data_IF_239899340807
#
_entry.id   IF_239899340807
#
_cell.length_a   1.000
_cell.length_b   1.000
_cell.length_c   1.000
_cell.angle_alpha   90.00
_cell.angle_beta   90.00
_cell.angle_gamma   90.00
#
_symmetry.space_group_name_H-M   'P 1'
#
loop_
_entity.id
_entity.type
_entity.pdbx_description
1 polymer ?
#
# COMPACT_ATOMS: atom_id res chain seq x y z
N UNK A 1 -0.57 39.35 -37.29
CA UNK A 1 -1.76 38.29 -36.99
C UNK A 1 -1.44 37.22 -38.11
N UNK A 2 -1.79 35.96 -37.45
CA UNK A 2 -2.39 34.85 -37.91
C UNK A 2 -3.11 34.12 -37.16
N UNK A 3 -4.42 34.03 -37.62
CA UNK A 3 -5.81 33.46 -37.20
C UNK A 3 -5.91 31.81 -36.46
N UNK A 4 -6.04 31.03 -36.14
CA UNK A 4 -6.20 29.73 -35.44
C UNK A 4 -7.36 28.81 -36.79
N UNK A 5 -6.97 27.57 -36.78
CA UNK A 5 -7.62 26.93 -37.87
C UNK A 5 -8.29 25.74 -37.27
N UNK A 6 -10.09 25.96 -37.11
CA UNK A 6 -10.47 24.66 -36.23
C UNK A 6 -11.29 24.25 -37.73
N UNK A 7 -11.44 22.43 -37.76
CA UNK A 7 -12.04 21.53 -38.34
C UNK A 7 -13.30 21.26 -37.86
N UNK A 8 -14.37 21.59 -38.35
CA UNK A 8 -16.12 21.32 -38.05
C UNK A 8 -16.53 20.24 -39.30
N UNK A 9 -16.88 18.61 -38.85
CA UNK A 9 -17.01 18.40 -40.13
C UNK A 9 -18.78 18.13 -40.04
N UNK A 10 -19.31 17.93 -41.07
CA UNK A 10 -20.57 18.28 -41.54
C UNK A 10 -21.38 17.50 -41.73
N UNK A 11 -22.92 17.19 -41.85
CA UNK A 11 -23.59 16.68 -41.40
C UNK A 11 -23.98 14.99 -42.10
N UNK A 12 -24.29 14.09 -42.41
CA UNK A 12 -25.67 13.10 -42.83
C UNK A 12 -26.77 12.85 -42.59
N UNK A 13 -27.67 13.21 -42.57
CA UNK A 13 -29.22 12.86 -42.99
C UNK A 13 -29.54 11.21 -43.16
N UNK A 14 -30.04 10.48 -42.45
CA UNK A 14 -30.85 9.44 -43.12
C UNK A 14 -32.27 9.15 -41.98
N UNK A 15 -33.43 9.24 -42.79
CA UNK A 15 -34.74 9.65 -42.08
C UNK A 15 -35.05 7.24 -41.80
N UNK A 16 -35.39 7.63 -40.65
CA UNK A 16 -36.90 6.96 -39.98
C UNK A 16 -37.58 5.75 -40.95
N UNK A 17 -37.42 4.57 -40.05
CA UNK A 17 -38.47 3.65 -40.34
C UNK A 17 -39.13 2.98 -39.00
N UNK A 18 -40.31 3.30 -38.76
CA UNK A 18 -41.31 2.76 -37.47
C UNK A 18 -41.51 1.37 -37.45
N UNK A 19 -41.81 0.71 -35.98
CA UNK A 19 -42.70 -0.39 -36.14
C UNK A 19 -43.02 -0.73 -34.60
N UNK A 20 -44.72 -0.32 -34.20
CA UNK A 20 -45.18 -0.96 -33.73
C UNK A 20 -44.92 -1.40 -31.91
N UNK A 21 -46.21 -0.78 -31.21
CA UNK A 21 -46.36 -1.42 -30.13
C UNK A 21 -47.02 -3.00 -29.83
N UNK A 22 -46.75 -3.55 -28.67
CA UNK A 22 -47.69 -3.38 -27.73
C UNK A 22 -48.27 -4.25 -26.34
N UNK A 23 -48.59 -3.72 -25.24
CA UNK A 23 -48.29 -4.43 -23.89
C UNK A 23 -48.66 -5.46 -22.99
N UNK A 24 -47.92 -5.68 -21.84
CA UNK A 24 -48.83 -6.67 -20.82
C UNK A 24 -48.92 -5.60 -19.73
N UNK A 25 -50.47 -6.00 -19.45
CA UNK A 25 -51.06 -5.52 -17.52
C UNK A 25 -50.21 -5.71 -16.80
N UNK A 26 -50.76 -5.13 -15.56
CA UNK A 26 -50.52 -4.94 -14.05
C UNK A 26 -51.23 -6.33 -13.57
N UNK A 27 -50.83 -6.48 -11.84
CA UNK A 27 -51.65 -6.65 -11.03
C UNK A 27 -50.66 -6.40 -9.54
N UNK A 28 -51.66 -5.88 -8.84
CA UNK A 28 -51.73 -5.07 -7.36
C UNK A 28 -51.77 -6.06 -6.00
N UNK A 29 -51.79 -5.28 -5.41
CA UNK A 29 -52.29 -5.32 -4.10
C UNK A 29 -51.58 -6.87 -3.10
N UNK A 30 -51.48 -6.73 -1.29
CA UNK A 30 -52.33 -5.83 -0.67
C UNK A 30 -51.50 -5.82 0.56
N UNK A 31 -51.57 -4.49 1.34
CA UNK A 31 -51.35 -4.16 2.50
C UNK A 31 -52.22 -5.16 3.62
N UNK A 32 -51.50 -5.25 5.17
CA UNK A 32 -52.15 -4.91 6.56
C UNK A 32 -51.23 -4.39 7.38
N UNK A 33 -51.73 -3.71 7.96
CA UNK A 33 -51.88 -3.17 9.22
C UNK A 33 -51.63 -3.78 10.43
N UNK A 34 -51.74 -3.67 11.61
CA UNK A 34 -51.57 -2.67 12.87
C UNK A 34 -51.01 -3.44 14.02
N UNK A 35 -50.33 -2.79 14.94
CA UNK A 35 -50.17 -3.30 16.13
C UNK A 35 -49.67 -2.50 17.23
N UNK A 36 -49.69 -1.26 17.72
CA UNK A 36 -48.41 0.00 18.38
C UNK A 36 -49.58 -0.63 20.18
N UNK A 37 -48.69 -0.17 21.36
CA UNK A 37 -48.82 0.16 22.67
C UNK A 37 -47.94 -1.18 23.11
N UNK A 38 -47.54 -0.51 24.65
CA UNK A 38 -46.83 0.16 24.95
C UNK A 38 -46.27 0.00 26.57
N UNK A 39 -44.90 0.09 27.09
CA UNK A 39 -44.63 0.79 28.81
C UNK A 39 -43.29 0.08 28.98
N UNK A 40 -42.52 0.52 29.21
CA UNK A 40 -42.11 2.05 29.86
C UNK A 40 -41.09 1.59 31.16
N UNK A 41 -40.07 2.55 31.15
CA UNK A 41 -39.24 2.54 32.15
C UNK A 41 -37.83 2.80 31.93
N UNK A 42 -37.86 4.30 31.71
CA UNK A 42 -36.54 5.02 32.41
C UNK A 42 -35.29 4.17 32.77
N UNK A 43 -33.71 5.44 32.26
CA UNK A 43 -32.66 4.51 32.50
C UNK A 43 -31.71 5.28 31.53
N UNK A 44 -31.26 6.70 32.34
CA UNK A 44 -29.91 7.41 31.80
C UNK A 44 -29.28 7.70 30.63
N UNK A 45 -29.22 9.22 30.14
CA UNK A 45 -28.28 9.35 28.60
C UNK A 45 -26.84 9.13 28.78
N UNK A 46 -26.63 8.21 28.08
CA UNK A 46 -24.97 8.58 27.35
C UNK A 46 -24.82 8.69 26.37
N UNK A 47 -24.33 9.86 25.95
CA UNK A 47 -24.25 10.27 24.77
C UNK A 47 -23.84 9.29 23.82
N UNK A 48 -23.89 8.35 23.01
CA UNK A 48 -23.62 7.58 21.88
C UNK A 48 -22.84 8.83 20.77
N UNK A 49 -21.56 9.08 20.50
CA UNK A 49 -20.89 9.46 19.20
C UNK A 49 -22.13 8.83 18.03
N UNK A 50 -22.77 10.00 17.90
CA UNK A 50 -24.23 9.92 16.11
C UNK A 50 -23.11 9.19 15.22
N UNK A 51 -23.49 8.14 14.54
CA UNK A 51 -23.21 7.96 13.26
C UNK A 51 -22.76 8.65 12.17
N UNK A 52 -22.81 9.55 12.51
CA UNK A 52 -22.94 11.05 11.21
C UNK A 52 -22.57 10.28 10.17
N UNK A 53 -23.59 10.35 8.79
CA UNK A 53 -23.71 10.76 7.39
C UNK A 53 -22.41 10.07 6.62
N UNK A 54 -22.52 8.84 6.92
CA UNK A 54 -21.64 7.90 5.09
C UNK A 54 -22.54 7.62 4.37
N UNK A 55 -23.69 7.60 3.74
CA UNK A 55 -24.67 7.58 2.67
C UNK A 55 -25.30 8.93 2.00
N UNK A 56 -24.59 10.12 2.34
CA UNK A 56 -24.78 11.15 1.44
C UNK A 56 -23.61 11.49 0.82
N UNK A 57 -22.25 11.01 0.86
CA UNK A 57 -21.07 11.36 0.46
C UNK A 57 -21.23 11.17 -0.87
N UNK A 58 -20.99 9.51 -1.12
CA UNK A 58 -20.34 8.90 -2.40
C UNK A 58 -20.92 9.82 -3.90
N UNK A 59 -22.06 9.84 -3.36
CA UNK A 59 -22.83 10.88 -4.74
C UNK A 59 -21.96 12.30 -4.98
N UNK A 60 -21.59 12.74 -4.18
CA UNK A 60 -20.98 13.86 -4.18
C UNK A 60 -19.65 13.96 -4.64
N UNK A 61 -18.95 12.49 -4.26
CA UNK A 61 -17.68 12.50 -4.39
C UNK A 61 -17.86 12.39 -6.38
N UNK A 62 -18.81 11.61 -6.97
CA UNK A 62 -19.07 11.36 -8.25
C UNK A 62 -19.29 12.68 -9.05
N UNK A 63 -19.99 13.12 -8.55
CA UNK A 63 -20.19 14.77 -8.61
C UNK A 63 -19.51 16.17 -8.94
N UNK A 64 -18.08 15.59 -8.68
CA UNK A 64 -16.96 16.27 -8.68
C UNK A 64 -16.58 16.98 -10.11
N UNK A 65 -15.77 17.81 -10.19
CA UNK A 65 -14.61 17.95 -11.53
C UNK A 65 -13.94 16.90 -11.93
N UNK A 66 -13.90 16.02 -12.58
CA UNK A 66 -12.51 15.68 -13.19
C UNK A 66 -11.27 15.88 -13.61
N UNK A 67 -10.41 15.04 -12.73
CA UNK A 67 -9.01 15.62 -12.76
C UNK A 67 -8.52 14.77 -13.95
N UNK A 68 -7.45 15.18 -14.84
CA UNK A 68 -6.74 14.06 -15.40
C UNK A 68 -5.28 13.97 -14.77
N UNK A 69 -4.70 12.46 -14.24
CA UNK A 69 -3.71 12.36 -14.15
C UNK A 69 -2.55 12.15 -15.01
N UNK A 70 -1.58 12.43 -15.69
CA UNK A 70 -0.57 11.79 -16.39
C UNK A 70 0.31 11.35 -15.68
N UNK A 71 0.43 10.17 -16.20
CA UNK A 71 1.47 9.35 -15.10
C UNK A 71 2.76 8.90 -16.16
N UNK A 72 4.21 8.72 -15.96
CA UNK A 72 4.83 8.53 -16.43
C UNK A 72 5.44 9.29 -17.35
N UNK A 73 7.01 9.21 -18.26
CA UNK A 73 7.60 9.85 -19.30
C UNK A 73 7.89 9.28 -20.26
N UNK A 74 7.88 9.78 -21.26
CA UNK A 74 8.16 9.91 -22.58
C UNK A 74 6.96 9.13 -23.32
N UNK A 75 7.24 8.25 -24.09
CA UNK A 75 6.04 7.28 -24.49
C UNK A 75 5.40 6.32 -23.70
N UNK A 76 6.02 6.07 -22.49
CA UNK A 76 5.14 5.30 -21.82
C UNK A 76 4.18 6.12 -21.12
N UNK A 77 3.99 7.29 -21.23
CA UNK A 77 2.83 8.43 -20.73
C UNK A 77 1.51 8.15 -20.71
N UNK A 78 0.95 7.91 -20.15
CA UNK A 78 -0.37 7.16 -19.68
C UNK A 78 -1.38 8.27 -18.92
N UNK A 79 -2.44 9.00 -19.55
CA UNK A 79 -3.45 9.54 -18.84
C UNK A 79 -5.12 9.15 -18.37
N UNK A 80 -4.87 8.75 -16.82
CA UNK A 80 -6.33 8.09 -16.13
C UNK A 80 -6.82 8.98 -15.47
N UNK A 81 -8.09 9.14 -15.44
CA UNK A 81 -8.98 10.28 -14.70
C UNK A 81 -9.77 9.92 -13.26
N UNK A 82 -9.57 10.92 -12.51
CA UNK A 82 -10.18 10.51 -11.18
C UNK A 82 -11.02 11.62 -10.78
N UNK A 83 -12.08 11.27 -10.21
CA UNK A 83 -12.71 12.92 -9.17
C UNK A 83 -11.86 13.38 -8.35
N UNK A 84 -12.27 14.51 -8.90
CA UNK A 84 -11.27 15.76 -7.70
C UNK A 84 -11.50 15.60 -6.35
N UNK A 85 -12.77 15.37 -5.88
CA UNK A 85 -13.13 15.20 -4.19
C UNK A 85 -12.75 14.02 -4.08
N UNK A 86 -12.34 12.64 -4.49
CA UNK A 86 -11.30 11.68 -3.81
C UNK A 86 -10.02 11.84 -4.00
N UNK A 87 -9.22 12.56 -5.17
CA UNK A 87 -7.85 12.88 -4.57
C UNK A 87 -7.54 14.09 -3.75
N UNK A 88 -8.91 15.22 -3.35
CA UNK A 88 -8.42 16.18 -2.29
C UNK A 88 -8.00 15.23 -0.73
N UNK A 89 -8.37 14.37 -0.69
CA UNK A 89 -8.11 13.40 0.76
C UNK A 89 -6.53 13.37 0.79
N UNK A 90 -5.95 13.42 -0.19
CA UNK A 90 -4.37 13.64 0.04
C UNK A 90 -4.00 14.91 -0.15
N UNK A 91 -2.95 15.62 1.22
CA UNK A 91 -2.88 16.80 1.17
C UNK A 91 -2.07 17.41 -0.08
N UNK A 92 -1.29 16.66 -0.70
CA UNK A 92 -0.51 17.13 -2.35
C UNK A 92 -1.45 17.20 -3.01
N UNK A 93 -1.81 17.00 -3.74
CA UNK A 93 -3.53 17.15 -4.18
C UNK A 93 -4.20 17.62 -3.81
N UNK A 94 -4.88 17.93 -2.71
CA UNK A 94 -5.17 19.06 -2.31
C UNK A 94 -4.62 20.68 -3.09
N UNK A 95 -3.35 20.75 -2.69
CA UNK A 95 -2.38 21.81 -2.62
C UNK A 95 -2.15 21.84 -4.13
N UNK A 96 -2.06 21.14 -4.72
CA UNK A 96 -1.67 20.84 -6.74
C UNK A 96 -3.26 21.07 -7.28
N UNK A 97 -4.70 20.73 -6.28
CA UNK A 97 -5.86 21.16 -7.19
C UNK A 97 -6.00 22.88 -7.01
N UNK A 98 -5.73 23.02 -5.65
CA UNK A 98 -6.03 24.54 -5.36
C UNK A 98 -4.87 25.75 -6.16
N UNK A 99 -4.47 25.25 -7.16
CA UNK A 99 -3.68 26.28 -8.28
C UNK A 99 -4.40 26.01 -9.48
N UNK A 100 -5.43 25.60 -9.57
CA UNK A 100 -6.36 25.48 -10.91
C UNK A 100 -7.33 26.49 -10.94
N UNK A 101 -7.56 27.03 -11.97
CA UNK A 101 -8.29 27.71 -12.17
C UNK A 101 -9.48 27.79 -12.56
N UNK A 102 -10.69 28.77 -12.27
CA UNK A 102 -11.95 28.16 -12.79
C UNK A 102 -11.71 27.44 -13.90
N UNK A 103 -11.69 27.72 -14.97
CA UNK A 103 -11.74 28.14 -16.70
C UNK A 103 -10.42 27.00 -17.15
N UNK A 104 -9.55 26.75 -16.08
CA UNK A 104 -8.48 25.83 -16.86
C UNK A 104 -8.40 24.36 -16.76
N UNK A 105 -7.53 23.49 -17.81
CA UNK A 105 -7.89 22.25 -17.73
C UNK A 105 -7.11 21.81 -16.34
N UNK A 106 -7.76 21.18 -15.90
CA UNK A 106 -7.68 20.22 -14.49
C UNK A 106 -6.86 18.90 -14.69
N UNK A 107 -5.28 19.08 -15.10
CA UNK A 107 -4.49 18.27 -15.29
C UNK A 107 -3.14 18.34 -14.10
N UNK A 108 -2.59 17.29 -13.98
CA UNK A 108 -1.37 16.61 -12.57
C UNK A 108 -0.67 16.44 -13.39
N UNK A 109 0.53 16.46 -13.37
CA UNK A 109 1.79 16.30 -14.28
C UNK A 109 2.42 14.86 -13.04
N UNK A 110 2.58 13.39 -13.34
CA UNK A 110 3.32 12.53 -12.21
C UNK A 110 4.12 11.39 -12.90
N UNK A 111 5.06 12.56 -13.79
CA UNK A 111 6.59 11.90 -14.45
C UNK A 111 6.88 10.84 -13.76
N UNK A 112 7.28 10.76 -12.60
CA UNK A 112 8.17 9.97 -11.83
C UNK A 112 7.48 8.69 -10.94
N UNK A 113 5.69 8.55 -11.43
CA UNK A 113 5.05 7.76 -11.11
C UNK A 113 4.72 6.72 -11.78
N UNK A 114 4.61 5.42 -11.60
CA UNK A 114 4.19 4.40 -12.53
C UNK A 114 2.59 4.13 -12.66
N UNK A 115 2.09 3.73 -13.78
CA UNK A 115 0.93 3.63 -13.63
C UNK A 115 0.34 2.16 -12.80
N UNK A 116 0.54 1.51 -12.88
CA UNK A 116 0.37 0.28 -11.75
C UNK A 116 0.27 1.52 -10.17
N UNK A 117 1.30 1.60 -10.00
CA UNK A 117 1.08 2.29 -8.62
C UNK A 117 -0.31 3.27 -8.49
N UNK A 118 0.04 4.27 -9.25
CA UNK A 118 -1.33 5.35 -9.43
C UNK A 118 -2.63 4.79 -9.52
N UNK A 119 -2.55 3.78 -9.96
CA UNK A 119 -3.54 2.44 -10.25
C UNK A 119 -4.42 2.14 -8.67
N UNK A 120 -3.59 1.33 -7.89
CA UNK A 120 -3.31 1.05 -6.84
C UNK A 120 -3.95 2.54 -5.19
N UNK A 121 -3.56 3.03 -5.85
CA UNK A 121 -3.46 4.09 -4.99
C UNK A 121 -5.15 4.75 -5.21
N UNK A 122 -5.44 4.86 -6.43
CA UNK A 122 -6.81 5.16 -7.00
C UNK A 122 -8.07 4.43 -6.92
N UNK A 123 -7.47 2.95 -6.61
CA UNK A 123 -8.39 1.96 -5.97
C UNK A 123 -8.30 1.93 -4.21
N UNK A 124 -7.33 2.58 -3.81
CA UNK A 124 -7.27 2.76 -1.95
C UNK A 124 -8.39 3.61 -2.05
N UNK A 125 -8.07 4.86 -2.61
CA UNK A 125 -8.65 5.91 -2.37
C UNK A 125 -10.60 5.77 -2.73
N UNK A 126 -10.69 4.83 -3.38
CA UNK A 126 -11.97 4.76 -3.60
C UNK A 126 -12.71 3.77 -2.87
N UNK A 127 -12.15 2.34 -2.13
CA UNK A 127 -12.33 1.17 -1.78
C UNK A 127 -11.75 0.96 -0.12
N UNK A 128 -11.23 1.73 0.08
CA UNK A 128 -9.89 1.72 1.08
C UNK A 128 -9.00 0.46 1.18
N UNK A 129 -9.30 0.22 -0.06
CA UNK A 129 -7.80 -1.05 -0.32
C UNK A 129 -7.44 -1.40 -1.53
N UNK A 130 -6.61 -1.94 -1.85
CA UNK A 130 -6.19 -2.00 -2.79
C UNK A 130 -5.57 -3.58 -3.51
N UNK A 131 -5.67 -3.92 -4.84
CA UNK A 131 -5.05 -5.39 -4.89
C UNK A 131 -3.80 -5.58 -4.55
N UNK A 132 -3.44 -7.14 -4.24
CA UNK A 132 -4.15 -8.14 -3.60
C UNK A 132 -4.74 -7.50 -2.30
N UNK A 133 -6.24 -7.77 -1.82
CA UNK A 133 -6.61 -7.23 -0.95
C UNK A 133 -6.28 -8.13 0.40
N UNK A 134 -5.72 -7.47 1.75
CA UNK A 134 -5.53 -8.42 2.83
C UNK A 134 -6.93 -9.02 3.51
N UNK A 135 -6.83 -10.51 3.60
CA UNK A 135 -7.89 -11.21 4.29
C UNK A 135 -8.01 -10.84 5.60
N UNK A 136 -9.09 -10.94 6.23
CA UNK A 136 -9.59 -11.07 7.99
C UNK A 136 -9.15 -12.09 8.01
N UNK A 137 -8.77 -11.92 9.75
CA UNK A 137 -8.76 -13.15 10.23
C UNK A 137 -9.26 -14.34 9.94
N UNK A 138 -9.18 -15.58 9.52
CA UNK A 138 -8.14 -16.26 10.49
C UNK A 138 -6.84 -16.59 9.58
N UNK A 139 -6.83 -16.07 8.25
CA UNK A 139 -5.84 -16.62 7.17
C UNK A 139 -4.77 -14.89 7.12
N UNK A 140 -5.34 -13.96 7.69
CA UNK A 140 -3.86 -12.72 7.47
C UNK A 140 -3.54 -12.67 6.38
N UNK A 141 -3.27 -13.32 5.17
CA UNK A 141 -3.12 -13.25 4.22
C UNK A 141 -3.22 -12.04 3.18
N UNK A 142 -2.57 -12.35 2.19
CA UNK A 142 -2.46 -11.30 0.46
C UNK A 142 -4.08 -12.30 0.05
N UNK A 143 -4.74 -11.74 -0.38
CA UNK A 143 -5.72 -12.41 -1.30
C UNK A 143 -5.02 -13.11 -2.49
N UNK A 144 -5.19 -14.35 -3.26
CA UNK A 144 -4.47 -15.34 -3.89
C UNK A 144 -5.13 -14.95 -5.44
N UNK A 145 -4.05 -14.96 -6.45
CA UNK A 145 -4.92 -14.88 -7.87
C UNK A 145 -3.73 -15.41 -8.49
N UNK A 146 -4.60 -16.48 -9.86
CA UNK A 146 -3.45 -17.13 -10.64
C UNK A 146 -2.23 -16.33 -11.44
N UNK A 147 -2.11 -15.01 -11.59
CA UNK A 147 -1.28 -14.15 -11.65
C UNK A 147 -0.38 -13.53 -10.90
N UNK A 148 -0.54 -13.88 -9.77
CA UNK A 148 0.25 -13.71 -8.47
C UNK A 148 1.63 -15.09 -8.02
N UNK A 149 2.53 -15.28 -7.89
CA UNK A 149 2.97 -16.67 -7.84
C UNK A 149 3.53 -16.39 -6.35
N UNK A 150 2.99 -17.31 -5.68
CA UNK A 150 3.14 -17.89 -4.21
C UNK A 150 4.21 -17.15 -3.62
N UNK A 151 5.43 -17.49 -4.26
CA UNK A 151 6.78 -16.75 -3.89
C UNK A 151 6.96 -15.92 -5.16
N UNK A 152 7.78 -14.73 -4.38
CA UNK A 152 8.27 -13.60 -5.19
C UNK A 152 9.79 -13.70 -5.18
N UNK A 153 9.82 -14.36 -7.01
CA UNK A 153 11.55 -14.21 -7.06
C UNK A 153 12.11 -13.34 -7.59
N UNK A 154 11.16 -12.72 -8.41
CA UNK A 154 11.70 -11.03 -9.33
C UNK A 154 12.08 -10.01 -7.68
N UNK A 155 10.87 -10.07 -7.11
CA UNK A 155 10.69 -8.70 -6.32
C UNK A 155 9.92 -8.50 -6.64
N UNK A 156 9.10 -8.77 -7.64
CA UNK A 156 8.05 -7.71 -8.57
C UNK A 156 6.93 -7.27 -6.88
N UNK A 157 6.76 -8.49 -6.55
CA UNK A 157 5.48 -8.31 -5.40
C UNK A 157 5.65 -7.23 -4.24
N UNK A 158 6.88 -7.36 -3.79
CA UNK A 158 7.52 -6.82 -2.66
C UNK A 158 7.96 -5.20 -3.03
N UNK A 159 8.02 -4.96 -4.29
CA UNK A 159 8.50 -3.74 -5.27
C UNK A 159 7.14 -3.06 -5.35
N UNK A 160 5.96 -3.61 -5.79
CA UNK A 160 4.53 -3.08 -6.38
C UNK A 160 4.03 -2.58 -4.54
N UNK A 161 4.44 -3.40 -3.46
CA UNK A 161 3.60 -2.39 -2.33
C UNK A 161 4.80 -1.40 -1.67
N UNK A 162 6.14 -1.21 -1.83
CA UNK A 162 7.47 -0.41 -1.70
C UNK A 162 7.53 1.02 -2.62
N UNK A 163 6.84 0.83 -3.69
CA UNK A 163 6.32 1.89 -4.35
C UNK A 163 4.68 2.68 -3.84
N UNK A 164 4.08 2.01 -3.27
CA UNK A 164 2.70 2.46 -2.65
C UNK A 164 3.39 2.51 -1.59
N UNK A 165 3.98 2.41 -0.73
CA UNK A 165 4.46 2.63 0.25
C UNK A 165 5.32 4.14 0.56
N UNK A 166 6.28 4.28 -0.66
CA UNK A 166 6.59 5.97 -0.75
C UNK A 166 5.51 6.67 -1.81
N UNK A 167 5.19 6.26 -2.61
CA UNK A 167 3.72 7.01 -2.66
C UNK A 167 3.34 8.04 -1.45
N UNK A 168 2.65 6.86 -0.67
CA UNK A 168 2.31 7.21 0.33
C UNK A 168 2.42 8.14 1.21
N UNK A 169 4.15 8.18 1.41
CA UNK A 169 4.55 9.21 2.23
C UNK A 169 4.33 10.15 1.22
N UNK A 170 5.02 10.54 0.19
CA UNK A 170 4.74 12.01 -1.06
C UNK A 170 3.45 12.46 -1.11
N UNK A 171 2.23 11.78 -0.64
CA UNK A 171 0.81 11.84 -1.33
C UNK A 171 0.97 12.11 0.68
N UNK A 172 1.44 11.95 1.64
CA UNK A 172 0.53 12.37 2.61
C UNK A 172 -0.47 11.33 3.44
N UNK A 173 -0.75 10.32 2.59
CA UNK A 173 -1.55 9.73 3.18
C UNK A 173 -1.13 8.26 4.10
N UNK A 174 -1.02 8.26 5.39
CA UNK A 174 -0.76 7.77 6.25
C UNK A 174 -1.31 6.08 6.57
N UNK A 175 -2.31 6.20 6.37
CA UNK A 175 -3.10 5.19 6.29
C UNK A 175 -2.55 4.02 5.12
N UNK A 176 -2.29 4.84 3.70
CA UNK A 176 -1.99 3.77 2.48
C UNK A 176 -0.50 3.24 3.09
N UNK A 177 0.08 4.37 3.90
CA UNK A 177 1.90 3.94 4.08
C UNK A 177 1.62 2.79 4.81
N UNK A 178 0.69 2.65 5.99
CA UNK A 178 0.15 1.48 6.93
C UNK A 178 0.09 0.65 6.39
N UNK A 179 -0.82 0.53 5.30
CA UNK A 179 -1.60 -0.86 4.67
C UNK A 179 -0.41 -1.14 3.82
N UNK A 180 0.25 -0.43 3.05
CA UNK A 180 1.37 -1.11 2.21
C UNK A 180 2.33 -1.78 2.93
N UNK A 181 2.59 -0.79 4.11
CA UNK A 181 3.84 -1.92 4.91
C UNK A 181 3.35 -3.34 5.35
N UNK A 182 2.04 -3.68 5.80
CA UNK A 182 1.02 -4.22 6.54
C UNK A 182 0.98 -5.29 5.04
N UNK A 183 1.44 -4.81 3.82
CA UNK A 183 1.26 -5.86 2.55
C UNK A 183 2.68 -6.42 2.49
N UNK A 184 3.35 -5.37 2.51
CA UNK A 184 5.09 -6.05 2.63
C UNK A 184 5.39 -7.48 3.47
N UNK A 185 4.85 -7.03 4.78
CA UNK A 185 5.32 -8.12 5.63
C UNK A 185 4.54 -9.66 5.36
N UNK A 186 3.77 -9.71 4.50
CA UNK A 186 2.88 -11.19 4.30
C UNK A 186 3.16 -11.34 2.74
N UNK A 187 4.66 -10.81 2.12
CA UNK A 187 4.71 -11.38 1.06
C UNK A 187 5.88 -12.62 0.89
N UNK A 188 6.43 -13.89 0.09
CA UNK A 188 6.92 -14.87 0.91
C UNK A 188 8.11 -14.42 -0.97
N UNK A 189 9.15 -14.56 -0.45
CA UNK A 189 10.38 -14.30 -1.39
C UNK A 189 11.79 -14.68 -1.13
N UNK A 190 12.21 -14.60 -2.54
CA UNK A 190 13.70 -15.02 -2.63
C UNK A 190 14.51 -14.45 -2.48
N UNK A 191 15.86 -14.78 -2.38
CA UNK A 191 17.05 -14.00 -1.41
C UNK A 191 17.28 -12.76 -3.02
N UNK A 192 16.61 -13.18 -4.33
CA UNK A 192 16.90 -12.05 -5.41
C UNK A 192 15.80 -11.46 -5.20
N UNK A 193 14.95 -11.69 -5.17
CA UNK A 193 13.38 -10.69 -4.89
C UNK A 193 14.00 -9.70 -3.94
N UNK A 194 14.52 -10.00 -2.62
CA UNK A 194 15.02 -9.29 -1.37
C UNK A 194 16.38 -8.66 -1.59
N UNK A 195 16.28 -9.11 -2.37
CA UNK A 195 17.90 -7.81 -3.03
C UNK A 195 17.12 -7.02 -3.63
N UNK A 196 16.41 -6.99 -4.78
CA UNK A 196 15.60 -6.59 -5.53
C UNK A 196 14.98 -5.21 -4.70
N UNK A 197 13.86 -5.25 -3.96
CA UNK A 197 13.59 -4.57 -3.04
C UNK A 197 14.53 -3.55 -1.64
N UNK A 198 15.47 -4.57 -1.38
CA UNK A 198 16.72 -3.89 -0.70
C UNK A 198 17.07 -2.57 -1.26
N UNK A 199 17.54 -2.97 -2.49
CA UNK A 199 17.63 -1.48 -3.25
C UNK A 199 16.76 -0.55 -4.10
N UNK A 200 15.60 -1.32 -4.00
CA UNK A 200 14.64 0.11 -3.66
C UNK A 200 14.52 0.88 -2.87
N UNK A 201 14.30 0.13 -1.68
CA UNK A 201 14.13 0.46 0.05
C UNK A 201 15.40 1.92 0.10
N UNK A 202 16.37 1.62 -0.07
CA UNK A 202 17.51 2.95 0.68
C UNK A 202 17.84 3.49 -0.49
N UNK A 203 17.08 3.43 -2.16
CA UNK A 203 17.23 4.45 -2.70
C UNK A 203 16.22 5.00 -2.89
N UNK A 204 14.83 4.88 -2.51
CA UNK A 204 14.25 5.78 -2.37
C UNK A 204 13.15 6.01 -1.05
N UNK A 205 13.77 5.51 0.24
CA UNK A 205 13.66 6.23 1.22
C UNK A 205 14.65 7.28 2.40
N UNK A 206 14.22 7.92 3.28
CA UNK A 206 15.36 8.16 3.68
C UNK A 206 16.29 7.82 5.10
N UNK A 207 17.04 8.04 5.17
CA UNK A 207 17.50 7.41 5.79
C UNK A 207 16.79 6.61 7.47
N UNK A 208 16.70 8.27 8.26
CA UNK A 208 15.70 8.01 9.21
C UNK A 208 14.34 6.62 8.84
N UNK A 209 13.96 6.73 8.09
CA UNK A 209 12.82 5.12 8.10
C UNK A 209 13.23 4.16 8.51
N UNK A 210 13.25 3.98 9.58
CA UNK A 210 13.45 2.59 10.15
C UNK A 210 12.67 1.48 10.04
N UNK A 211 11.02 2.05 9.67
CA UNK A 211 10.05 1.20 9.62
C UNK A 211 9.98 0.53 8.70
N UNK A 212 10.91 0.65 7.03
CA UNK A 212 10.91 0.23 6.57
C UNK A 212 11.84 -0.17 6.42
N UNK A 213 13.20 0.11 6.64
CA UNK A 213 14.91 -0.08 6.43
C UNK A 213 15.14 -1.61 7.38
N UNK A 214 14.47 -1.07 8.62
CA UNK A 214 14.97 -2.26 9.71
C UNK A 214 15.01 -3.63 9.58
N UNK A 215 13.58 -3.78 9.26
CA UNK A 215 13.06 -5.31 8.50
C UNK A 215 14.09 -6.08 7.10
N UNK A 216 14.40 -5.11 6.33
CA UNK A 216 15.24 -5.28 4.93
C UNK A 216 16.43 -5.93 5.56
N UNK A 217 17.15 -4.86 6.79
CA UNK A 217 18.53 -5.32 7.04
C UNK A 217 18.65 -6.51 8.17
N UNK A 218 17.72 -6.92 8.69
CA UNK A 218 16.94 -7.88 9.43
C UNK A 218 16.95 -9.22 8.69
N UNK A 219 16.15 -9.08 7.93
CA UNK A 219 16.63 -9.86 6.79
C UNK A 219 17.49 -10.65 6.63
N UNK A 220 18.85 -9.91 6.06
CA UNK A 220 19.81 -9.92 5.58
C UNK A 220 20.89 -10.51 6.53
N UNK A 221 20.99 -9.63 8.11
CA UNK A 221 21.35 -10.04 8.98
C UNK A 221 21.54 -11.74 9.41
N UNK A 222 19.94 -11.71 9.32
CA UNK A 222 19.75 -13.75 9.80
C UNK A 222 20.36 -14.50 8.67
N UNK A 223 20.15 -14.21 8.02
CA UNK A 223 20.33 -15.37 6.46
C UNK A 223 22.01 -14.75 5.94
N UNK A 224 23.20 -14.34 6.50
CA UNK A 224 24.49 -14.16 6.26
C UNK A 224 25.03 -15.62 6.01
N UNK A 225 24.73 -16.06 5.44
CA UNK A 225 25.25 -17.51 4.82
C UNK A 225 24.65 -17.17 3.55
N UNK A 226 23.46 -17.37 3.41
CA UNK A 226 22.90 -17.19 1.92
C UNK A 226 23.85 -15.59 1.08
N UNK A 227 23.16 -14.71 1.94
CA UNK A 227 24.58 -13.44 1.50
C UNK A 227 25.92 -13.76 1.07
N UNK A 228 26.57 -14.74 1.81
CA UNK A 228 28.08 -14.73 1.44
C UNK A 228 27.89 -16.37 -0.08
N UNK A 229 26.84 -17.09 -0.38
CA UNK A 229 27.00 -18.61 -1.27
C UNK A 229 26.33 -17.90 -2.11
N UNK A 230 25.10 -17.13 -2.13
CA UNK A 230 24.25 -17.26 -2.87
C UNK A 230 24.46 -15.85 -4.11
N UNK A 231 24.53 -14.75 -2.99
CA UNK A 231 24.08 -13.24 -3.50
C UNK A 231 25.40 -12.62 -3.28
N UNK A 232 26.73 -12.88 -3.32
CA UNK A 232 27.68 -12.56 -2.96
C UNK A 232 27.98 -10.78 -3.50
N UNK A 233 27.91 -11.18 -4.70
CA UNK A 233 27.98 -10.24 -6.27
C UNK A 233 26.92 -9.52 -5.46
N UNK A 234 25.83 -9.27 -6.05
CA UNK A 234 24.84 -8.65 -5.75
C UNK A 234 24.84 -7.86 -4.34
N UNK A 235 25.21 -8.48 -3.22
CA UNK A 235 25.39 -7.88 -2.23
C UNK A 235 26.37 -7.35 -2.06
N UNK A 236 27.54 -7.17 -3.15
CA UNK A 236 28.73 -6.00 -2.34
C UNK A 236 28.39 -5.07 -3.34
N UNK A 237 27.58 -5.53 -4.65
CA UNK A 237 27.21 -4.16 -5.53
C UNK A 237 26.55 -3.35 -4.72
N UNK A 238 25.24 -3.82 -3.95
CA UNK A 238 24.52 -2.87 -2.74
C UNK A 238 24.79 -2.05 -1.94
N UNK A 239 26.19 -3.13 -1.28
CA UNK A 239 27.37 -2.54 -0.56
C UNK A 239 28.00 -0.94 -1.01
N UNK A 240 28.04 -1.20 -2.01
CA UNK A 240 29.10 -0.09 -2.83
C UNK A 240 28.18 1.26 -2.93
N UNK A 241 26.87 0.81 -3.70
CA UNK A 241 25.92 1.39 -4.10
C UNK A 241 25.34 2.17 -2.66
N UNK A 242 24.93 1.67 -1.77
CA UNK A 242 24.30 2.25 -0.60
C UNK A 242 25.19 1.67 0.82
N UNK A 243 25.84 2.50 0.83
CA UNK A 243 26.79 1.73 1.71
C UNK A 243 26.18 2.01 3.47
N UNK A 244 25.28 2.66 3.58
CA UNK A 244 24.26 2.58 4.65
C UNK A 244 23.60 0.93 4.95
N UNK A 245 23.57 0.42 3.97
CA UNK A 245 22.65 -0.67 3.73
C UNK A 245 23.84 -1.63 4.45
N UNK A 246 25.40 -1.69 3.90
CA UNK A 246 26.12 -2.62 4.56
C UNK A 246 26.70 -2.25 5.83
N UNK A 247 26.20 -1.11 6.68
CA UNK A 247 26.01 -0.86 8.12
C UNK A 247 25.17 -1.11 8.50
N UNK A 248 24.11 -0.88 8.35
CA UNK A 248 22.69 -1.72 9.30
C UNK A 248 22.85 -3.22 9.10
N UNK A 249 23.12 -3.71 8.25
CA UNK A 249 23.23 -5.24 8.06
C UNK A 249 24.07 -5.62 9.25
N UNK A 250 25.80 -5.00 8.56
CA UNK A 250 26.28 -5.48 9.48
C UNK A 250 26.32 -4.85 11.07
N UNK A 251 25.72 -4.11 11.85
CA UNK A 251 25.12 -3.45 13.05
C UNK A 251 24.29 -4.40 13.76
N UNK A 252 23.56 -5.02 13.08
CA UNK A 252 22.99 -5.96 13.17
C UNK A 252 22.98 -7.67 13.62
N UNK A 253 23.94 -7.76 12.49
CA UNK A 253 25.02 -8.60 12.61
C UNK A 253 26.01 -8.86 14.35
N UNK A 254 26.31 -7.44 14.32
CA UNK A 254 27.18 -7.82 15.30
C UNK A 254 26.51 -8.06 16.98
N UNK A 255 25.15 -6.85 16.83
CA UNK A 255 24.38 -7.11 17.98
C UNK A 255 23.78 -8.64 18.49
N UNK A 256 23.52 -9.36 17.16
CA UNK A 256 23.05 -10.70 17.44
C UNK A 256 24.41 -11.49 17.89
N UNK A 257 25.32 -11.09 17.54
CA UNK A 257 26.68 -11.93 18.08
C UNK A 257 26.95 -11.94 19.85
N UNK A 258 26.62 -10.54 20.05
CA UNK A 258 27.36 -9.89 21.33
C UNK A 258 26.16 -10.61 22.08
N UNK A 259 25.06 -10.47 21.65
CA UNK A 259 23.76 -11.24 22.42
C UNK A 259 24.06 -12.46 22.46
N UNK A 260 24.44 -13.74 21.30
CA UNK A 260 24.43 -14.77 21.78
C UNK A 260 25.69 -15.09 22.91
N UNK A 261 26.84 -14.25 22.84
CA UNK A 261 27.99 -14.63 23.86
C UNK A 261 27.33 -14.21 25.14
N UNK A 262 26.70 -13.21 25.49
CA UNK A 262 26.07 -13.00 26.65
C UNK A 262 25.36 -14.14 27.22
N UNK A 263 24.58 -14.37 26.28
CA UNK A 263 23.39 -15.64 26.85
C UNK A 263 24.37 -17.08 27.09
N UNK A 264 25.17 -17.40 25.91
CA UNK A 264 26.37 -18.21 26.25
C UNK A 264 27.10 -18.33 27.67
N UNK A 265 27.30 -16.78 27.79
CA UNK A 265 28.21 -16.84 28.98
C UNK A 265 27.31 -16.91 30.53
N UNK A 266 26.14 -15.89 30.61
CA UNK A 266 25.19 -16.83 31.75
C UNK A 266 24.50 -18.18 31.65
N UNK A 267 24.71 -18.75 30.66
CA UNK A 267 24.33 -20.39 30.87
C UNK A 267 25.30 -21.45 31.06
N UNK A 268 26.81 -20.64 31.23
CA UNK A 268 27.74 -21.94 31.58
C UNK A 268 27.66 -21.20 33.51
N UNK A 269 27.45 -22.60 34.00
CA UNK A 269 27.47 -22.97 35.55
C UNK A 269 28.85 -22.80 36.35
N UNK A 270 29.14 -21.77 36.82
CA UNK A 270 30.26 -21.80 37.47
C UNK A 270 30.72 -22.97 37.60
N UNK A 271 31.73 -24.07 37.32
CA UNK A 271 32.21 -25.53 37.50
C UNK A 271 32.84 -24.95 39.39
N UNK A 272 31.75 -25.16 40.08
CA UNK A 272 32.30 -25.29 41.50
C UNK A 272 33.54 -25.86 41.55
N UNK A 273 34.69 -25.45 42.09
CA UNK A 273 36.08 -26.13 42.16
C UNK A 273 35.58 -26.69 43.38
N UNK A 274 35.47 -27.86 43.02
CA UNK A 274 35.63 -29.16 43.86
C UNK A 274 37.33 -29.52 45.02
N UNK A 275 37.29 -28.55 45.52
CA UNK A 275 38.62 -28.92 46.33
C UNK A 275 38.80 -30.22 46.76
N UNK A 276 39.72 -30.55 46.52
CA UNK A 276 40.09 -32.17 46.99
C UNK A 276 40.62 -32.03 49.03
N UNK A 277 39.39 -32.66 49.44
CA UNK A 277 39.48 -32.83 50.63
C UNK A 277 40.78 -34.50 50.51
N UNK A 278 41.69 -34.14 51.21
CA UNK A 278 43.37 -35.24 51.05
C UNK A 278 42.42 -35.81 52.44
N UNK A 279 41.68 -37.00 52.60
CA UNK A 279 41.94 -38.19 53.58
C UNK A 279 42.55 -38.57 54.39
N UNK A 280 43.19 -38.54 55.52
CA UNK A 280 44.27 -38.74 56.33
C UNK A 280 44.44 -39.87 56.39
N UNK A 281 45.40 -40.92 56.07
CA UNK A 281 45.46 -42.42 56.45
C UNK A 281 45.07 -42.49 58.03
N UNK A 282 44.47 -43.68 58.46
CA UNK A 282 44.58 -44.48 59.89
C UNK A 282 45.38 -45.54 59.61
#
# INVERSE_FOLDING_TARGET
MAEPRIEIGADGDVEMAASMETPVEVESAEAVEDGAEAAGADGEEVGAPTSDNKESTFVEFLKSPIVELVVGRGDEQTTVTAHQAILTASPFFKDAISHFTNDGPRRIILEDEMLDTIGCFLQYQYTGEYFPRRLVAPSDALETHPSIPAIDDSGEQLLKHARIYTLAEKLGLQKLKQLAHSKIHRINSTARGEIAYARYVYGNTPADDTVIRKPVAAFWATRSHVLRHEAEQEFKTMCLEYPQFGFDVLSLVLDQKEKRSHDREAETPAKGSARKRARTQL
#
